data_IF_765711602648
#
_entry.id   IF_765711602648
#
_cell.length_a   1.000
_cell.length_b   1.000
_cell.length_c   1.000
_cell.angle_alpha   90.00
_cell.angle_beta   90.00
_cell.angle_gamma   90.00
#
_symmetry.space_group_name_H-M   'P 1'
#
loop_
_entity.id
_entity.type
_entity.pdbx_description
1 polymer ?
#
# COMPACT_ATOMS: atom_id res chain seq x y z
N UNK A 1 -18.79 39.16 -44.69
CA UNK A 1 -18.88 37.76 -44.35
C UNK A 1 -17.95 37.75 -43.59
N UNK A 2 -17.70 37.49 -42.71
CA UNK A 2 -16.47 36.73 -41.72
C UNK A 2 -16.91 35.18 -41.50
N UNK A 3 -16.96 33.76 -41.62
CA UNK A 3 -16.65 33.16 -41.54
C UNK A 3 -15.31 32.62 -40.26
N UNK A 4 -16.12 32.43 -39.16
CA UNK A 4 -14.96 32.22 -37.73
C UNK A 4 -14.69 30.83 -38.00
N UNK A 5 -13.54 30.20 -38.26
CA UNK A 5 -13.33 29.05 -38.20
C UNK A 5 -13.02 28.19 -36.28
N UNK A 6 -13.65 28.35 -36.21
CA UNK A 6 -13.59 27.54 -34.62
C UNK A 6 -13.23 25.80 -35.09
N UNK A 7 -11.85 26.29 -34.96
CA UNK A 7 -10.83 24.85 -35.00
C UNK A 7 -11.46 24.68 -33.02
N UNK A 8 -12.22 23.27 -33.43
CA UNK A 8 -12.43 22.46 -32.35
C UNK A 8 -11.10 21.17 -32.33
N UNK A 9 -10.48 22.12 -31.14
CA UNK A 9 -8.73 21.26 -30.71
C UNK A 9 -9.16 19.97 -30.41
N UNK A 10 -9.15 18.92 -31.09
CA UNK A 10 -9.63 17.16 -30.56
C UNK A 10 -8.53 17.08 -29.89
N UNK A 11 -8.30 17.17 -28.45
CA UNK A 11 -7.57 17.13 -27.47
C UNK A 11 -7.90 14.87 -27.81
N UNK A 12 -6.90 14.36 -28.54
CA UNK A 12 -6.59 13.16 -28.42
C UNK A 12 -5.76 12.59 -27.58
N UNK A 13 -6.35 12.46 -26.10
CA UNK A 13 -5.50 11.75 -25.03
C UNK A 13 -5.37 11.18 -25.44
N UNK A 14 -3.81 10.94 -25.42
CA UNK A 14 -2.66 9.58 -25.66
C UNK A 14 -3.43 8.29 -24.82
N UNK A 15 -4.09 7.79 -25.20
CA UNK A 15 -4.21 6.53 -24.26
C UNK A 15 -2.63 5.90 -23.79
N UNK A 16 -2.89 5.83 -21.90
CA UNK A 16 -1.78 4.85 -21.72
C UNK A 16 -1.45 3.28 -22.39
N UNK A 17 -0.49 2.89 -22.63
CA UNK A 17 -0.26 2.18 -23.57
C UNK A 17 -0.56 0.92 -22.21
N UNK A 18 -1.22 -0.11 -22.14
CA UNK A 18 -1.17 -0.94 -21.23
C UNK A 18 0.17 -2.39 -21.30
N UNK A 19 1.04 -1.87 -20.89
CA UNK A 19 1.82 -2.67 -20.67
C UNK A 19 1.69 -4.39 -21.08
N UNK A 20 0.26 -4.60 -21.13
CA UNK A 20 0.40 -6.00 -21.73
C UNK A 20 -0.35 -6.48 -20.19
N UNK A 21 -0.14 -8.12 -20.92
CA UNK A 21 -0.80 -9.30 -19.42
C UNK A 21 0.06 -8.92 -18.38
N UNK A 22 -1.17 -8.74 -17.21
CA UNK A 22 -0.48 -8.87 -15.67
C UNK A 22 1.11 -9.73 -15.62
N UNK A 23 1.98 -9.75 -15.12
CA UNK A 23 2.67 -10.54 -14.34
C UNK A 23 2.36 -11.72 -13.43
N UNK A 24 3.01 -12.90 -13.95
CA UNK A 24 2.39 -14.08 -12.91
C UNK A 24 2.04 -13.74 -11.36
N UNK A 25 3.30 -13.03 -10.75
CA UNK A 25 3.39 -12.78 -9.45
C UNK A 25 2.44 -11.28 -9.17
N UNK A 26 1.98 -10.57 -10.13
CA UNK A 26 0.66 -9.65 -10.05
C UNK A 26 -0.81 -9.85 -9.64
N UNK A 27 -0.88 -11.08 -10.25
CA UNK A 27 -2.09 -11.58 -10.40
C UNK A 27 -2.96 -12.42 -9.38
N UNK A 28 -1.90 -12.73 -8.16
CA UNK A 28 -2.98 -12.80 -7.03
C UNK A 28 -3.39 -11.55 -6.35
N UNK A 29 -4.44 -11.54 -5.64
CA UNK A 29 -5.18 -10.23 -5.13
C UNK A 29 -4.00 -10.15 -3.69
N UNK A 30 -3.69 -10.96 -3.39
CA UNK A 30 -2.64 -10.78 -2.12
C UNK A 30 -1.48 -10.70 -2.43
N UNK A 31 -0.51 -10.11 -2.19
CA UNK A 31 0.98 -9.29 -2.36
C UNK A 31 1.48 -9.46 -1.13
N UNK A 32 2.13 -10.64 -0.86
CA UNK A 32 2.99 -11.01 0.46
C UNK A 32 4.45 -10.12 -0.07
N UNK A 33 4.68 -9.47 0.85
CA UNK A 33 6.18 -9.08 0.27
C UNK A 33 7.27 -9.52 1.54
N UNK A 34 8.35 -10.25 0.63
CA UNK A 34 9.46 -10.21 1.60
C UNK A 34 10.60 -9.59 1.15
N UNK A 35 12.07 -10.04 1.33
CA UNK A 35 12.85 -9.39 1.27
C UNK A 35 13.66 -10.07 0.03
N UNK A 36 13.01 -10.77 -0.94
CA UNK A 36 13.39 -11.37 -1.85
C UNK A 36 12.43 -10.69 -2.99
N UNK A 37 11.41 -10.62 -2.90
CA UNK A 37 10.52 -9.95 -3.80
C UNK A 37 9.88 -8.58 -4.06
N UNK A 38 9.97 -7.51 -3.19
CA UNK A 38 9.88 -6.76 -2.43
C UNK A 38 9.83 -5.45 -3.70
N UNK A 39 10.43 -5.42 -4.69
CA UNK A 39 10.92 -4.87 -5.90
C UNK A 39 9.91 -4.68 -7.08
N UNK A 40 9.73 -6.27 -7.16
CA UNK A 40 8.62 -6.83 -8.12
C UNK A 40 7.46 -6.57 -7.58
N UNK A 41 6.88 -6.35 -6.55
CA UNK A 41 5.56 -6.35 -5.88
C UNK A 41 5.23 -5.14 -5.52
N UNK A 42 6.21 -4.14 -5.20
CA UNK A 42 6.41 -2.81 -5.27
C UNK A 42 5.87 -1.96 -7.10
N UNK A 43 6.23 -2.71 -7.71
CA UNK A 43 5.94 -2.62 -9.54
C UNK A 43 4.59 -3.06 -9.46
N UNK A 44 3.78 -4.43 -8.98
CA UNK A 44 2.55 -4.89 -9.05
C UNK A 44 1.46 -3.91 -8.46
N UNK A 45 2.28 -3.21 -7.10
CA UNK A 45 0.84 -2.59 -6.68
C UNK A 45 0.97 -0.94 -7.12
N UNK A 46 1.85 -0.36 -7.88
CA UNK A 46 1.68 0.86 -8.01
C UNK A 46 1.44 0.59 -9.23
N UNK A 47 1.51 -0.11 -10.17
CA UNK A 47 1.31 -0.15 -11.52
C UNK A 47 -0.50 -1.20 -12.01
N UNK A 48 -0.89 -1.81 -10.88
CA UNK A 48 -2.26 -2.49 -11.66
C UNK A 48 -3.26 -1.36 -11.73
N UNK A 49 -4.13 -1.57 -12.62
CA UNK A 49 -5.41 -1.10 -12.62
C UNK A 49 -6.37 -1.82 -13.30
N UNK A 50 -7.59 -1.85 -12.86
CA UNK A 50 -8.82 -2.22 -13.09
C UNK A 50 -9.51 -1.43 -14.12
N UNK A 51 -9.10 -1.77 -16.00
CA UNK A 51 -10.28 -1.49 -16.74
C UNK A 51 -10.78 -2.25 -17.43
N UNK A 52 -11.99 -1.78 -17.73
CA UNK A 52 -13.45 -2.51 -17.89
C UNK A 52 -13.47 -3.62 -17.07
N UNK A 53 -13.16 -3.44 -15.76
CA UNK A 53 -13.11 -4.95 -15.80
C UNK A 53 -11.83 -6.17 -15.64
N UNK A 54 -10.96 -5.66 -16.21
CA UNK A 54 -9.42 -6.60 -16.42
C UNK A 54 -8.93 -5.79 -15.55
N UNK A 55 -7.49 -6.59 -14.73
CA UNK A 55 -7.00 -6.23 -14.29
C UNK A 55 -5.57 -6.10 -15.35
N UNK A 56 -5.04 -4.82 -15.54
CA UNK A 56 -3.70 -4.81 -16.74
C UNK A 56 -3.01 -3.88 -15.53
N UNK A 57 -1.57 -3.86 -16.14
CA UNK A 57 -0.58 -2.90 -16.21
C UNK A 57 -0.20 -2.07 -16.49
N UNK A 58 -0.80 -0.58 -15.82
CA UNK A 58 -0.98 0.80 -16.90
C UNK A 58 0.66 1.39 -16.34
N UNK A 59 1.38 1.92 -17.05
CA UNK A 59 2.72 2.64 -16.31
C UNK A 59 2.50 4.45 -16.83
N UNK A 60 1.69 5.13 -16.02
CA UNK A 60 1.53 6.73 -16.23
C UNK A 60 3.02 7.73 -16.13
N UNK A 61 4.04 6.99 -16.18
CA UNK A 61 4.78 8.31 -15.89
C UNK A 61 5.32 8.98 -16.80
N UNK A 62 4.89 8.94 -18.57
CA UNK A 62 4.34 10.02 -19.54
C UNK A 62 3.33 9.95 -20.01
N UNK A 63 2.45 9.46 -19.55
CA UNK A 63 0.94 8.93 -20.25
C UNK A 63 0.11 9.20 -19.39
N UNK A 64 -1.23 10.03 -19.52
CA UNK A 64 -2.78 9.75 -18.92
C UNK A 64 -2.79 8.01 -18.65
N UNK A 65 -3.16 8.21 -17.46
CA UNK A 65 -4.19 6.97 -16.95
C UNK A 65 -5.56 7.16 -17.81
N UNK A 66 -6.02 6.07 -18.40
CA UNK A 66 -7.44 6.16 -19.43
C UNK A 66 -7.95 5.83 -18.31
N UNK A 67 -9.23 6.98 -18.71
CA UNK A 67 -10.52 7.31 -17.85
C UNK A 67 -11.36 6.33 -17.33
N UNK A 68 -11.14 5.08 -18.02
CA UNK A 68 -11.73 3.94 -17.77
C UNK A 68 -11.30 2.84 -16.75
N UNK A 69 -10.00 3.03 -16.16
CA UNK A 69 -8.95 2.75 -15.07
C UNK A 69 -9.02 3.27 -13.88
N UNK A 70 -9.30 2.26 -12.76
CA UNK A 70 -8.95 2.41 -11.70
C UNK A 70 -7.71 2.03 -10.86
N UNK A 71 -7.15 2.54 -10.35
CA UNK A 71 -6.09 1.93 -9.18
C UNK A 71 -6.83 0.40 -8.98
N UNK A 72 -6.02 -0.74 -9.14
CA UNK A 72 -6.62 -1.98 -8.36
C UNK A 72 -5.79 -1.83 -7.23
N UNK A 73 -7.13 -2.41 -6.11
CA UNK A 73 -6.71 -2.51 -4.48
C UNK A 73 -5.90 -3.80 -4.04
N UNK A 74 -5.40 -4.18 -3.65
CA UNK A 74 -4.65 -5.16 -3.89
C UNK A 74 -4.44 -5.25 -1.73
N UNK A 75 -4.91 -6.58 -1.78
CA UNK A 75 -4.41 -7.14 -0.44
C UNK A 75 -2.86 -7.33 -0.12
N UNK A 76 -2.18 -6.03 0.63
CA UNK A 76 -0.70 -5.94 1.40
C UNK A 76 -0.70 -6.77 2.10
N UNK A 77 0.02 -8.19 2.15
CA UNK A 77 0.93 -9.10 3.73
C UNK A 77 2.54 -8.08 3.61
N UNK A 78 3.19 -8.18 4.56
CA UNK A 78 4.41 -7.70 4.50
C UNK A 78 4.92 -8.89 6.04
N UNK A 79 5.87 -9.84 5.67
CA UNK A 79 6.06 -10.78 6.16
C UNK A 79 7.21 -10.53 6.70
N UNK A 80 7.50 -10.88 8.14
CA UNK A 80 8.28 -10.97 8.87
C UNK A 80 9.77 -10.66 8.76
N UNK A 81 10.14 -11.41 7.13
CA UNK A 81 11.16 -11.54 6.94
C UNK A 81 11.72 -10.18 6.28
N UNK A 82 10.97 -9.57 6.12
CA UNK A 82 11.14 -8.41 6.17
C UNK A 82 12.21 -7.11 6.56
N UNK A 83 13.58 -6.65 6.35
CA UNK A 83 14.67 -6.01 6.88
C UNK A 83 14.65 -4.66 6.26
N UNK A 84 14.75 -3.49 7.42
CA UNK A 84 15.03 -2.30 6.95
C UNK A 84 13.64 -1.26 6.07
N UNK A 85 13.88 -0.66 5.55
CA UNK A 85 12.86 0.06 4.33
C UNK A 85 11.70 -1.13 3.57
N UNK A 86 10.46 -0.64 3.91
CA UNK A 86 9.82 -1.18 2.29
C UNK A 86 8.77 0.43 2.23
N UNK A 87 8.67 0.64 1.03
CA UNK A 87 8.52 1.53 0.31
C UNK A 87 7.45 1.39 -1.06
N UNK A 88 6.29 1.74 -0.65
CA UNK A 88 5.68 1.45 -1.72
C UNK A 88 4.60 2.78 -2.56
N UNK A 89 5.50 3.34 -3.35
CA UNK A 89 4.97 4.56 -4.27
C UNK A 89 4.17 4.20 -4.44
N UNK A 90 3.16 5.44 -5.26
CA UNK A 90 2.49 5.53 -6.15
C UNK A 90 1.10 4.71 -5.88
N UNK A 91 1.15 3.59 -5.35
CA UNK A 91 -0.41 3.03 -4.45
C UNK A 91 -1.02 3.69 -3.91
N UNK A 92 -2.55 4.44 -4.58
CA UNK A 92 -3.08 4.98 -3.87
C UNK A 92 -4.32 4.19 -2.73
N UNK A 93 -4.20 2.98 -3.62
CA UNK A 93 -5.35 2.04 -3.33
C UNK A 93 -5.05 0.57 -2.09
N UNK A 94 -5.51 0.23 -1.22
CA UNK A 94 -5.27 -1.04 -1.24
C UNK A 94 -7.03 -1.41 -0.28
N UNK A 95 -6.84 -3.09 -0.48
CA UNK A 95 -8.03 -3.85 0.16
C UNK A 95 -7.51 -3.62 1.50
N UNK A 96 -6.66 -4.48 2.36
CA UNK A 96 -6.14 -4.32 3.49
C UNK A 96 -4.74 -4.78 3.54
N UNK A 97 -4.19 -3.77 4.82
CA UNK A 97 -2.43 -4.20 5.08
C UNK A 97 -2.24 -4.07 6.35
N UNK A 98 -1.44 -5.60 5.64
CA UNK A 98 -1.25 -6.26 7.18
C UNK A 98 0.77 -6.27 7.41
N UNK A 99 1.10 -5.85 8.31
CA UNK A 99 2.38 -5.99 8.94
C UNK A 99 2.35 -6.90 10.07
N UNK A 100 2.71 -8.13 10.11
CA UNK A 100 3.02 -9.04 10.80
C UNK A 100 4.50 -9.47 10.90
N UNK A 101 4.74 -9.66 12.23
CA UNK A 101 5.93 -10.26 12.94
C UNK A 101 5.48 -11.96 12.04
N UNK A 102 6.55 -12.99 12.70
CA UNK A 102 6.60 -14.25 11.70
C UNK A 102 6.34 -15.23 13.26
N UNK A 103 4.61 -15.89 13.53
CA UNK A 103 5.03 -16.79 14.18
C UNK A 103 5.67 -17.91 14.06
N UNK A 104 6.64 -18.57 14.46
CA UNK A 104 6.87 -19.94 13.74
C UNK A 104 6.66 -20.87 14.63
N UNK A 105 5.74 -21.72 14.57
CA UNK A 105 5.33 -23.37 15.20
C UNK A 105 6.68 -24.01 15.19
N UNK A 106 6.70 -24.21 16.22
CA UNK A 106 8.07 -25.25 16.47
C UNK A 106 9.42 -24.39 17.35
N UNK A 107 9.11 -23.66 17.57
CA UNK A 107 10.10 -22.66 18.34
C UNK A 107 9.94 -23.34 20.07
N UNK A 108 11.43 -24.04 20.66
CA UNK A 108 11.36 -24.45 21.88
C UNK A 108 10.83 -24.12 23.02
N UNK A 109 10.28 -22.59 22.97
CA UNK A 109 9.83 -21.84 23.93
C UNK A 109 8.40 -22.32 23.99
N UNK A 110 7.70 -22.96 24.57
CA UNK A 110 6.66 -23.52 24.35
C UNK A 110 5.12 -22.53 24.26
N UNK A 111 5.20 -21.50 23.40
CA UNK A 111 4.41 -20.56 23.34
C UNK A 111 4.24 -20.24 21.90
N UNK A 112 5.05 -20.95 20.98
CA UNK A 112 5.67 -20.46 19.76
C UNK A 112 6.74 -18.99 19.71
N UNK A 113 7.42 -18.59 19.00
CA UNK A 113 8.35 -17.73 19.16
C UNK A 113 7.74 -16.71 17.95
N UNK A 114 7.15 -15.64 18.49
CA UNK A 114 6.80 -14.70 17.80
C UNK A 114 8.20 -13.60 17.82
N UNK A 115 8.49 -14.31 15.89
CA UNK A 115 9.67 -13.45 15.30
C UNK A 115 9.54 -11.86 15.12
N UNK A 116 9.57 -11.00 15.79
CA UNK A 116 9.21 -9.36 15.41
C UNK A 116 10.00 -9.22 13.92
N UNK A 117 9.05 -8.94 13.29
CA UNK A 117 9.86 -8.37 11.90
C UNK A 117 11.26 -6.86 12.34
N UNK A 118 11.74 -7.37 11.08
CA UNK A 118 12.91 -6.22 11.43
C UNK A 118 13.09 -4.94 10.25
N UNK A 119 11.26 -5.09 10.24
CA UNK A 119 11.17 -3.63 9.27
C UNK A 119 10.88 -2.57 10.30
N UNK A 120 12.11 -1.84 9.33
CA UNK A 120 12.21 -0.63 10.59
C UNK A 120 11.61 0.83 9.94
N UNK A 121 10.60 1.02 8.87
CA UNK A 121 10.17 1.74 7.96
C UNK A 121 9.26 1.16 7.19
N UNK A 122 8.12 1.90 7.36
CA UNK A 122 6.77 1.51 5.91
C UNK A 122 6.53 3.02 5.42
N UNK A 123 6.65 2.76 4.29
CA UNK A 123 6.60 4.31 3.62
C UNK A 123 5.19 4.22 2.44
N UNK A 124 4.27 4.45 2.57
CA UNK A 124 3.21 4.83 1.52
C UNK A 124 2.57 6.01 1.51
N UNK A 125 3.72 6.77 0.49
CA UNK A 125 3.22 8.20 0.52
C UNK A 125 1.94 8.42 -0.44
N UNK A 126 1.41 7.62 -1.14
CA UNK A 126 0.19 8.37 -2.02
C UNK A 126 -1.08 7.46 -1.32
N UNK A 127 -0.76 6.12 -0.36
CA UNK A 127 -1.97 5.42 0.15
C UNK A 127 -3.08 6.27 0.87
N UNK A 128 -4.00 6.63 -0.16
CA UNK A 128 -5.19 7.05 0.42
C UNK A 128 -6.72 6.54 1.38
N UNK A 129 -6.58 5.48 0.65
CA UNK A 129 -7.96 4.50 0.85
C UNK A 129 -7.23 3.26 1.40
N UNK A 130 -8.21 2.82 2.38
CA UNK A 130 -7.72 1.24 2.38
C UNK A 130 -9.62 0.52 2.74
N UNK A 131 -9.70 -0.13 2.04
CA UNK A 131 -11.17 -0.75 1.97
C UNK A 131 -11.55 -1.54 2.53
N UNK A 132 -10.96 -2.01 3.93
CA UNK A 132 -11.20 -2.58 5.01
C UNK A 132 -9.90 -2.44 6.17
N UNK A 133 -8.72 -3.19 6.99
CA UNK A 133 -8.06 -2.92 7.98
C UNK A 133 -6.81 -2.61 7.53
N UNK A 134 -5.94 -1.60 7.98
CA UNK A 134 -4.49 -1.31 8.21
C UNK A 134 -4.26 -1.22 9.31
N UNK A 135 -3.61 -2.91 9.75
CA UNK A 135 -2.79 -3.50 10.62
C UNK A 135 -1.80 -3.35 10.55
N UNK A 136 -0.97 -3.04 12.04
CA UNK A 136 0.37 -3.69 12.50
C UNK A 136 0.69 -4.08 14.11
N UNK A 137 1.02 -5.67 13.75
CA UNK A 137 1.21 -6.27 14.96
C UNK A 137 2.38 -7.23 15.10
N UNK A 138 2.78 -7.36 16.66
CA UNK A 138 3.90 -8.31 16.92
C UNK A 138 5.22 -8.14 15.81
N UNK A 139 5.60 -6.59 16.15
CA UNK A 139 6.66 -5.47 15.10
C UNK A 139 7.21 -5.06 16.11
N UNK A 140 8.73 -4.96 16.44
CA UNK A 140 9.44 -4.44 17.79
C UNK A 140 10.44 -3.40 16.64
N UNK A 141 10.92 -3.11 15.65
CA UNK A 141 11.99 -2.46 14.95
C UNK A 141 11.25 -1.29 13.92
N UNK A 142 9.40 -1.24 14.14
CA UNK A 142 9.58 0.36 13.30
C UNK A 142 9.45 1.34 13.85
N UNK A 143 10.44 2.63 13.69
CA UNK A 143 10.38 3.43 14.04
C UNK A 143 9.65 4.59 13.40
N UNK A 144 9.95 4.30 12.20
CA UNK A 144 9.02 5.09 11.03
C UNK A 144 7.35 4.82 10.41
N UNK A 145 6.77 5.89 10.44
CA UNK A 145 5.64 5.41 9.67
C UNK A 145 4.42 6.52 8.88
N UNK A 146 4.86 6.18 7.29
CA UNK A 146 5.12 7.37 6.57
C UNK A 146 3.53 7.36 5.77
N UNK A 147 2.10 8.09 6.04
CA UNK A 147 1.20 7.75 5.58
C UNK A 147 0.71 8.85 5.09
N UNK A 148 0.82 10.12 4.82
CA UNK A 148 0.67 11.50 4.63
C UNK A 148 -0.63 11.44 4.02
N UNK A 149 -1.43 10.69 2.93
CA UNK A 149 -2.28 11.05 2.15
C UNK A 149 -3.77 9.85 2.61
N UNK A 150 -3.30 9.35 4.14
CA UNK A 150 -4.51 8.05 3.99
C UNK A 150 -5.50 9.00 4.90
N UNK A 151 -6.43 8.92 3.97
CA UNK A 151 -7.97 9.44 3.77
C UNK A 151 -9.04 8.84 4.32
N UNK A 152 -9.00 7.47 4.05
CA UNK A 152 -10.24 6.61 4.83
C UNK A 152 -9.61 5.15 4.93
N UNK A 153 -10.06 4.59 5.67
CA UNK A 153 -10.16 3.11 6.44
C UNK A 153 -11.25 2.74 7.09
N UNK A 154 -12.18 1.74 6.13
CA UNK A 154 -13.40 1.77 6.12
C UNK A 154 -14.05 0.89 7.50
N UNK A 155 -12.81 0.08 7.71
CA UNK A 155 -13.04 -1.12 9.15
C UNK A 155 -12.11 -0.64 10.34
N UNK A 156 -10.84 -0.87 10.57
CA UNK A 156 -10.23 -0.43 11.62
C UNK A 156 -8.88 0.04 11.11
N UNK A 157 -8.00 0.92 12.24
CA UNK A 157 -6.84 1.37 12.05
C UNK A 157 -6.13 1.20 13.32
N UNK A 158 -5.26 -0.65 13.22
CA UNK A 158 -4.81 -1.28 14.53
C UNK A 158 -3.37 -0.98 14.64
N UNK A 159 -3.02 -0.86 15.40
CA UNK A 159 -1.29 -1.12 15.42
C UNK A 159 -0.98 -1.11 16.96
N UNK A 160 -0.11 -2.16 16.96
CA UNK A 160 0.34 -2.72 18.36
C UNK A 160 1.48 -2.33 18.04
N UNK A 161 2.32 -1.50 19.00
CA UNK A 161 3.99 -0.66 18.55
C UNK A 161 4.24 -1.22 19.87
N UNK A 162 3.68 -1.91 20.96
CA UNK A 162 4.19 -2.13 22.32
C UNK A 162 5.83 -2.47 22.53
N UNK A 163 6.11 -3.39 21.60
CA UNK A 163 7.36 -3.93 21.63
C UNK A 163 8.81 -3.22 21.34
N UNK A 164 8.30 -1.96 20.12
CA UNK A 164 8.89 -0.96 19.65
C UNK A 164 9.63 0.31 20.12
N UNK A 165 10.54 0.58 19.35
CA UNK A 165 11.01 2.08 20.05
C UNK A 165 10.03 3.43 19.69
N UNK A 166 10.14 4.33 20.40
CA UNK A 166 8.99 5.53 20.80
C UNK A 166 8.88 5.99 18.84
N UNK A 167 7.64 5.62 18.71
CA UNK A 167 7.61 6.37 16.87
C UNK A 167 6.11 7.61 17.62
N UNK A 168 6.91 8.50 16.40
CA UNK A 168 5.79 9.55 16.06
C UNK A 168 4.58 8.76 14.90
N UNK A 169 3.28 8.94 15.31
CA UNK A 169 2.12 9.00 14.30
C UNK A 169 1.62 10.10 13.75
N UNK A 170 1.43 10.33 12.49
CA UNK A 170 1.21 11.54 12.18
C UNK A 170 -0.04 10.97 10.54
N UNK A 171 -1.48 11.09 11.07
CA UNK A 171 -2.24 11.20 9.30
C UNK A 171 -3.01 12.54 9.05
N UNK A 172 -2.09 13.45 8.64
CA UNK A 172 -2.78 14.88 8.33
C UNK A 172 -3.79 14.83 7.29
N UNK A 173 -4.40 13.89 6.69
CA UNK A 173 -5.38 13.62 5.51
C UNK A 173 -6.71 12.58 6.75
N UNK A 174 -6.46 12.13 7.51
CA UNK A 174 -7.48 11.25 7.55
C UNK A 174 -8.49 11.85 8.11
N UNK A 175 -9.47 11.39 7.51
CA UNK A 175 -10.58 12.13 7.91
C UNK A 175 -12.00 11.00 8.58
N UNK A 176 -11.70 9.55 7.85
CA UNK A 176 -12.40 8.79 8.15
C UNK A 176 -11.85 6.90 8.91
N UNK A 177 -12.18 6.84 10.06
CA UNK A 177 -11.73 5.10 10.02
C UNK A 177 -12.52 4.90 11.28
N UNK A 178 -13.66 3.89 10.54
CA UNK A 178 -14.81 3.21 11.56
C UNK A 178 -14.25 2.86 13.56
N UNK A 179 -12.87 2.22 13.20
CA UNK A 179 -12.54 2.27 14.60
C UNK A 179 -10.71 2.54 14.55
N UNK A 180 -10.32 2.87 15.58
CA UNK A 180 -8.86 3.55 16.03
C UNK A 180 -8.36 2.57 16.92
N UNK A 181 -7.71 1.67 17.26
CA UNK A 181 -6.46 1.70 18.04
C UNK A 181 -5.56 0.91 18.14
N UNK A 182 -4.45 2.17 18.73
CA UNK A 182 -3.30 2.36 18.91
C UNK A 182 -3.04 2.32 20.31
N UNK A 183 -2.18 1.48 20.20
CA UNK A 183 -1.30 0.40 21.50
C UNK A 183 0.10 0.26 21.53
N UNK A 184 1.51 0.95 22.45
CA UNK A 184 2.38 0.81 22.33
C UNK A 184 3.43 2.24 22.82
N UNK A 185 4.54 1.75 22.79
CA UNK A 185 5.56 3.35 22.76
C UNK A 185 5.07 4.55 21.80
N UNK A 186 3.79 4.97 21.85
CA UNK A 186 3.63 6.51 20.90
C UNK A 186 3.86 7.62 21.47
N UNK A 187 5.23 8.44 20.70
CA UNK A 187 5.35 9.68 20.71
C UNK A 187 4.49 11.03 20.52
N UNK A 188 3.64 11.25 21.48
CA UNK A 188 2.70 12.60 21.77
C UNK A 188 2.93 13.66 21.28
N UNK A 189 4.64 13.84 21.44
CA UNK A 189 5.55 15.01 21.50
C UNK A 189 5.21 15.91 20.38
#
# INVERSE_FOLDING_TARGET
>A
MKLSSHLISASIVSLAAALGNLPTDCKSNNLSFDSSNADTLVGCARLAYSCDGEVVQVNSTNEAIPANCTPHPYKISVDGNIVGRLAIPGMAEATSITVNGSIVPNSPAYLGAVYSSNITSLDLPDLENVASSFMISHVSSVSNLNVPKLKNVTESLIFDLSEGPAIKLSFPSLSYARNISLTGNIDAR
#
